data_IF_218140091299
#
_entry.id   IF_218140091299
#
_cell.length_a   1.000
_cell.length_b   1.000
_cell.length_c   1.000
_cell.angle_alpha   90.00
_cell.angle_beta   90.00
_cell.angle_gamma   90.00
#
_symmetry.space_group_name_H-M   'P 1'
#
loop_
_entity.id
_entity.type
_entity.pdbx_description
1 polymer ?
#
# COMPACT_ATOMS: atom_id res chain seq x y z
N UNK A 1 49.80 26.12 -14.01
CA UNK A 1 48.47 25.99 -14.35
C UNK A 1 47.81 24.92 -14.82
N UNK A 2 46.92 24.48 -14.07
CA UNK A 2 46.31 22.94 -14.63
C UNK A 2 45.06 23.12 -14.86
N UNK A 3 44.93 22.50 -15.98
CA UNK A 3 43.74 23.00 -16.80
C UNK A 3 42.63 22.21 -16.49
N UNK A 4 41.83 22.10 -15.58
CA UNK A 4 40.30 21.74 -15.01
C UNK A 4 39.73 21.18 -16.39
N UNK A 5 40.11 20.13 -16.42
CA UNK A 5 39.29 19.34 -17.43
C UNK A 5 37.56 18.61 -17.03
N UNK A 6 36.83 19.31 -17.28
CA UNK A 6 35.37 18.84 -16.51
C UNK A 6 34.84 17.91 -17.39
N UNK A 7 34.27 16.71 -17.16
CA UNK A 7 33.64 15.96 -17.62
C UNK A 7 32.71 16.10 -18.92
N UNK A 8 31.95 15.98 -20.15
CA UNK A 8 31.40 16.58 -20.60
C UNK A 8 29.88 16.29 -19.82
N UNK A 9 29.31 17.43 -19.98
CA UNK A 9 28.06 17.35 -19.84
C UNK A 9 26.57 16.60 -20.24
N UNK A 10 26.19 15.32 -19.66
CA UNK A 10 25.04 14.67 -20.78
C UNK A 10 24.06 15.27 -20.99
N UNK A 11 23.46 14.85 -22.62
CA UNK A 11 22.33 15.56 -23.06
C UNK A 11 21.50 16.29 -22.98
N UNK A 12 20.77 17.02 -22.48
CA UNK A 12 19.70 17.51 -21.90
C UNK A 12 18.09 16.19 -22.15
N UNK A 13 18.11 15.83 -22.81
CA UNK A 13 16.82 14.28 -23.23
C UNK A 13 17.16 13.39 -22.14
N UNK A 14 18.81 13.30 -22.15
CA UNK A 14 19.12 12.00 -21.16
C UNK A 14 19.11 12.63 -19.31
N UNK A 15 19.02 14.00 -19.24
CA UNK A 15 19.07 14.24 -17.99
C UNK A 15 16.87 14.58 -17.89
N UNK A 16 16.49 14.71 -18.71
CA UNK A 16 14.88 14.98 -18.55
C UNK A 16 14.46 13.51 -18.58
N UNK A 17 14.97 12.72 -19.25
CA UNK A 17 14.13 11.14 -19.03
C UNK A 17 14.94 10.48 -17.82
N UNK A 18 15.87 10.83 -17.22
CA UNK A 18 16.53 10.30 -15.70
C UNK A 18 15.43 10.79 -14.83
N UNK A 19 15.28 12.17 -15.09
CA UNK A 19 14.21 12.48 -13.96
C UNK A 19 12.99 12.57 -14.14
N UNK A 20 12.27 12.18 -15.05
CA UNK A 20 11.15 11.82 -15.34
C UNK A 20 11.19 10.12 -14.40
N UNK A 21 12.23 9.46 -14.55
CA UNK A 21 12.36 7.65 -14.23
C UNK A 21 12.22 8.08 -12.32
N UNK A 22 13.29 8.51 -12.32
CA UNK A 22 12.59 9.04 -10.85
C UNK A 22 11.36 9.61 -10.23
N UNK A 23 10.88 10.28 -10.96
CA UNK A 23 9.42 10.35 -10.01
C UNK A 23 8.20 9.55 -10.44
N UNK A 24 9.02 9.01 -11.60
CA UNK A 24 8.01 7.36 -11.46
C UNK A 24 8.43 6.65 -10.22
N UNK A 25 9.83 6.34 -10.19
CA UNK A 25 10.02 5.39 -9.14
C UNK A 25 10.10 5.97 -7.77
N UNK A 26 9.61 7.42 -7.60
CA UNK A 26 8.92 7.79 -5.89
C UNK A 26 7.29 7.41 -6.06
N UNK A 27 6.68 7.52 -7.21
CA UNK A 27 5.58 7.66 -7.33
C UNK A 27 5.20 6.10 -7.01
N UNK A 28 5.98 4.68 -7.37
CA UNK A 28 5.66 3.47 -7.14
C UNK A 28 6.16 3.54 -5.81
N UNK A 29 7.30 3.75 -5.06
CA UNK A 29 8.12 3.78 -3.76
C UNK A 29 6.76 4.25 -2.53
N UNK A 30 6.34 4.98 -2.87
CA UNK A 30 4.88 5.84 -2.42
C UNK A 30 3.46 4.86 -2.53
N UNK A 31 3.39 4.08 -3.72
CA UNK A 31 2.26 3.11 -3.86
C UNK A 31 2.68 2.14 -2.84
N UNK A 32 4.11 1.28 -2.72
CA UNK A 32 4.13 0.24 -2.66
C UNK A 32 3.88 0.28 -1.14
N UNK A 33 4.64 2.16 -0.14
CA UNK A 33 3.89 2.11 1.27
C UNK A 33 2.72 2.46 1.59
N UNK A 34 1.91 2.28 1.18
CA UNK A 34 0.78 2.80 1.15
C UNK A 34 -0.22 1.30 1.26
N UNK A 35 -0.08 0.69 0.01
CA UNK A 35 -0.53 -0.98 -0.28
C UNK A 35 0.30 -1.43 1.05
N UNK A 36 1.81 -1.49 1.53
CA UNK A 36 1.78 -1.93 2.29
C UNK A 36 0.62 -1.82 3.90
N UNK A 37 0.71 -0.75 4.04
CA UNK A 37 0.19 -0.02 5.22
C UNK A 37 -1.53 -0.84 5.30
N UNK A 38 -1.89 -0.91 4.05
CA UNK A 38 -3.75 -1.07 4.14
C UNK A 38 -3.64 -2.87 4.52
N UNK A 39 -2.49 -3.64 3.97
CA UNK A 39 -2.08 -4.93 4.14
C UNK A 39 -1.63 -4.76 5.52
N UNK A 40 -0.89 -4.27 6.64
CA UNK A 40 -0.91 -4.42 8.13
C UNK A 40 -2.48 -3.83 8.41
N UNK A 41 -3.03 -2.92 7.97
CA UNK A 41 -4.06 -2.65 8.70
C UNK A 41 -5.22 -4.16 8.73
N UNK A 42 -5.35 -4.50 7.78
CA UNK A 42 -6.30 -5.87 7.42
C UNK A 42 -5.85 -7.10 8.13
N UNK A 43 -4.51 -7.14 8.42
CA UNK A 43 -3.77 -7.93 8.74
C UNK A 43 -4.14 -8.03 10.49
N UNK A 44 -3.82 -6.63 11.26
CA UNK A 44 -4.21 -6.42 12.95
C UNK A 44 -5.74 -6.83 12.76
N UNK A 45 -6.46 -6.26 11.90
CA UNK A 45 -8.19 -7.09 11.91
C UNK A 45 -8.29 -8.43 12.11
N UNK A 46 -7.87 -8.82 11.31
CA UNK A 46 -8.00 -10.37 11.47
C UNK A 46 -7.34 -11.46 12.14
N UNK A 47 -6.44 -10.48 12.80
CA UNK A 47 -5.42 -11.11 14.39
C UNK A 47 -6.38 -11.03 15.41
N UNK A 48 -7.09 -9.79 14.97
CA UNK A 48 -8.06 -9.39 16.43
C UNK A 48 -9.38 -10.19 16.60
N UNK A 49 -9.80 -10.66 15.41
CA UNK A 49 -10.81 -11.48 15.06
C UNK A 49 -10.98 -12.78 15.19
N UNK A 50 -9.68 -13.34 14.78
CA UNK A 50 -9.45 -14.74 14.32
C UNK A 50 -9.69 -15.52 16.42
N UNK A 51 -9.01 -14.74 17.23
CA UNK A 51 -9.52 -15.80 18.39
C UNK A 51 -11.03 -15.48 18.95
N UNK A 52 -11.55 -14.98 18.03
CA UNK A 52 -13.25 -14.62 18.66
C UNK A 52 -14.41 -15.98 18.13
N UNK A 53 -15.22 -16.14 19.16
CA UNK A 53 -16.24 -17.39 18.44
C UNK A 53 -16.89 -16.46 17.33
N UNK A 54 -17.40 -17.68 16.49
CA UNK A 54 -17.25 -17.16 15.37
C UNK A 54 -18.81 -16.73 15.13
N UNK A 55 -19.95 -16.75 15.76
CA UNK A 55 -21.41 -16.54 15.97
C UNK A 55 -21.01 -14.88 16.47
N UNK A 56 -20.29 -14.59 17.07
CA UNK A 56 -20.25 -13.52 18.37
C UNK A 56 -20.38 -12.36 16.62
N UNK A 57 -21.39 -11.07 17.10
CA UNK A 57 -21.69 -10.34 16.41
C UNK A 57 -21.06 -9.54 15.90
N UNK A 58 -20.50 -9.06 14.68
CA UNK A 58 -19.13 -7.66 13.75
C UNK A 58 -20.48 -6.96 12.88
N UNK A 59 -19.86 -6.11 13.02
CA UNK A 59 -20.04 -5.13 11.85
C UNK A 59 -19.62 -4.92 10.47
N UNK A 60 -20.08 -4.62 9.46
CA UNK A 60 -18.90 -4.13 8.70
C UNK A 60 -19.68 -2.58 8.02
N UNK A 61 -18.79 -1.89 7.85
CA UNK A 61 -19.45 -0.28 7.37
C UNK A 61 -19.28 -0.24 6.03
N UNK A 62 -20.75 0.42 5.34
CA UNK A 62 -21.00 -0.30 3.75
C UNK A 62 -21.16 0.91 3.71
N UNK A 63 -20.80 2.03 2.81
CA UNK A 63 -21.10 3.62 2.74
C UNK A 63 -21.46 4.26 4.21
N UNK A 64 -22.12 4.84 4.77
CA UNK A 64 -22.36 5.24 5.99
C UNK A 64 -23.16 4.70 6.83
N UNK A 65 -23.54 3.44 6.53
CA UNK A 65 -24.39 2.61 7.39
C UNK A 65 -23.58 1.38 7.96
N UNK A 66 -23.68 1.07 9.29
CA UNK A 66 -23.25 -0.56 9.71
C UNK A 66 -24.22 -1.33 9.38
N UNK A 67 -23.53 -2.28 8.58
CA UNK A 67 -23.99 -3.97 8.50
C UNK A 67 -23.39 -5.29 9.65
N UNK A 68 -24.74 -5.19 10.07
CA UNK A 68 -24.71 -6.34 11.48
C UNK A 68 -24.20 -7.95 10.24
N UNK A 69 -23.08 -8.73 10.39
CA UNK A 69 -22.24 -9.62 10.48
C UNK A 69 -22.27 -10.63 11.62
N UNK A 70 -21.57 -11.53 11.54
CA UNK A 70 -20.84 -12.63 12.32
C UNK A 70 -19.75 -12.72 12.41
N UNK A 71 -18.59 -12.80 13.05
CA UNK A 71 -17.28 -12.94 13.22
C UNK A 71 -16.68 -13.90 11.89
N UNK A 72 -17.67 -15.43 11.81
CA UNK A 72 -17.35 -16.26 10.81
C UNK A 72 -18.06 -15.82 8.83
N UNK A 73 -18.77 -14.48 8.86
CA UNK A 73 -18.99 -13.92 7.73
C UNK A 73 -17.84 -12.71 7.34
N UNK A 74 -17.40 -12.09 8.68
CA UNK A 74 -16.50 -11.29 8.16
C UNK A 74 -14.88 -11.45 7.76
N UNK A 75 -14.81 -12.53 8.60
CA UNK A 75 -12.93 -13.33 8.49
C UNK A 75 -12.75 -13.52 7.50
N UNK A 76 -13.48 -14.03 6.52
CA UNK A 76 -12.95 -14.70 4.92
C UNK A 76 -12.80 -13.23 4.56
N UNK A 77 -13.39 -12.32 4.19
CA UNK A 77 -13.46 -11.18 3.79
C UNK A 77 -12.70 -10.28 3.94
N UNK A 78 -11.81 -10.16 5.28
CA UNK A 78 -10.66 -9.72 5.97
C UNK A 78 -9.28 -10.24 5.43
N UNK A 79 -9.44 -11.89 5.24
CA UNK A 79 -8.34 -12.43 4.66
C UNK A 79 -8.41 -11.99 3.25
N UNK A 80 -9.34 -12.34 2.62
CA UNK A 80 -9.11 -12.13 1.03
C UNK A 80 -8.65 -10.95 0.91
N UNK A 81 -9.04 -9.35 1.54
CA UNK A 81 -8.49 -8.23 1.11
C UNK A 81 -7.05 -8.05 1.59
N UNK A 82 -6.40 -8.83 2.56
CA UNK A 82 -5.48 -8.78 2.93
C UNK A 82 -4.32 -9.82 2.31
N UNK A 83 -4.82 -10.50 1.07
CA UNK A 83 -3.93 -11.13 0.32
C UNK A 83 -4.24 -10.58 -1.26
N UNK A 84 -4.99 -9.43 -1.64
CA UNK A 84 -5.40 -8.41 -2.28
C UNK A 84 -4.38 -7.31 -2.54
#
# INVERSE_FOLDING_TARGET
>A
MASTHSPPQPPPQVVNQYNDLLRESQSLANKISELEMDRNEHKLVEETLQPLEPDRRAYRLVGEVLVERTVKEVLPSVKTNREN
#
